data_IF_482028877983
#
_entry.id   IF_482028877983
#
_cell.length_a   1.000
_cell.length_b   1.000
_cell.length_c   1.000
_cell.angle_alpha   90.00
_cell.angle_beta   90.00
_cell.angle_gamma   90.00
#
_symmetry.space_group_name_H-M   'P 1'
#
loop_
_entity.id
_entity.type
_entity.pdbx_description
1 polymer ?
#
# COMPACT_ATOMS: atom_id res chain seq x y z
N UNK A 1 -1.68 6.73 22.65
CA UNK A 1 -0.30 6.77 22.28
C UNK A 1 -0.64 6.95 20.95
N UNK A 2 -0.47 8.12 20.41
CA UNK A 2 -0.53 8.00 18.60
C UNK A 2 0.72 7.75 17.78
N UNK A 3 0.47 6.69 17.12
CA UNK A 3 1.57 6.08 16.06
C UNK A 3 1.57 6.91 14.59
N UNK A 4 2.70 7.50 14.15
CA UNK A 4 2.76 8.49 13.13
C UNK A 4 2.12 8.01 12.16
N UNK A 5 1.17 8.25 11.40
CA UNK A 5 1.00 9.08 10.50
C UNK A 5 1.83 10.15 10.33
N UNK A 6 2.77 10.21 9.30
CA UNK A 6 3.59 11.28 8.51
C UNK A 6 5.06 10.67 8.25
N UNK A 7 4.84 9.81 7.08
CA UNK A 7 6.41 10.08 6.33
C UNK A 7 6.41 11.21 5.89
N UNK A 8 7.04 11.74 6.49
CA UNK A 8 7.65 12.99 5.70
C UNK A 8 8.25 12.58 4.54
N UNK A 9 7.69 12.99 3.41
CA UNK A 9 8.45 12.96 2.22
C UNK A 9 9.72 13.31 1.94
N UNK A 10 11.49 12.47 2.25
CA UNK A 10 12.21 12.37 2.40
C UNK A 10 12.80 13.30 1.65
N UNK A 11 13.29 14.42 2.44
CA UNK A 11 14.04 15.97 2.26
C UNK A 11 15.04 16.00 1.19
N UNK A 12 15.28 14.66 0.23
CA UNK A 12 16.03 14.21 -1.16
C UNK A 12 14.79 14.88 -1.99
N UNK A 13 13.41 14.16 -2.21
CA UNK A 13 12.41 13.99 -3.03
C UNK A 13 11.55 15.51 -2.87
N UNK A 14 11.74 16.19 -1.72
CA UNK A 14 11.22 17.24 -1.59
C UNK A 14 12.23 18.93 -2.23
N UNK A 15 13.63 18.32 -2.22
CA UNK A 15 14.61 18.88 -3.03
C UNK A 15 14.64 18.81 -4.41
N UNK A 16 14.55 17.22 -4.85
CA UNK A 16 14.21 17.52 -6.04
C UNK A 16 12.59 17.97 -6.47
N UNK A 17 11.80 17.77 -6.21
CA UNK A 17 10.50 18.53 -6.68
C UNK A 17 10.99 20.17 -6.43
N UNK A 18 11.35 21.06 -5.91
CA UNK A 18 11.44 22.24 -6.14
C UNK A 18 12.73 22.58 -6.94
N UNK A 19 13.51 21.98 -7.15
CA UNK A 19 14.21 21.75 -8.40
C UNK A 19 13.77 21.93 -9.70
N UNK A 20 12.71 21.09 -9.75
CA UNK A 20 11.25 20.97 -10.94
C UNK A 20 10.49 21.71 -11.12
N UNK A 21 10.52 22.51 -9.68
CA UNK A 21 9.50 23.38 -9.89
C UNK A 21 9.77 24.98 -10.13
N UNK A 22 10.92 24.95 -9.84
CA UNK A 22 11.89 26.27 -10.21
C UNK A 22 12.05 26.46 -11.85
N UNK A 23 12.55 25.17 -12.23
CA UNK A 23 12.41 24.87 -14.04
C UNK A 23 11.30 25.45 -14.14
N UNK A 24 10.29 25.81 -14.12
CA UNK A 24 9.06 25.82 -14.53
C UNK A 24 9.07 27.62 -14.31
N UNK A 25 9.39 28.27 -13.66
CA UNK A 25 9.36 29.62 -12.97
C UNK A 25 10.72 30.61 -13.56
N UNK A 26 11.63 30.02 -13.90
CA UNK A 26 12.54 30.74 -15.10
C UNK A 26 11.98 31.64 -15.88
N UNK A 27 12.26 32.76 -16.04
CA UNK A 27 12.04 33.73 -17.52
C UNK A 27 12.23 32.80 -18.70
N UNK A 28 11.66 32.67 -19.77
CA UNK A 28 11.45 32.19 -21.12
C UNK A 28 12.93 32.86 -21.82
N UNK A 29 14.23 32.66 -21.27
CA UNK A 29 14.98 33.32 -22.21
C UNK A 29 14.87 32.40 -23.72
N UNK A 30 14.09 33.65 -24.53
CA UNK A 30 14.03 33.08 -26.16
C UNK A 30 15.15 32.10 -26.71
N UNK A 31 16.37 31.66 -26.40
CA UNK A 31 17.49 30.75 -27.13
C UNK A 31 17.56 29.28 -26.92
N UNK A 32 16.83 28.53 -25.64
CA UNK A 32 16.87 27.47 -26.11
C UNK A 32 15.63 26.89 -25.58
N UNK A 33 15.47 25.86 -25.97
CA UNK A 33 13.44 25.13 -26.25
C UNK A 33 13.75 24.13 -25.35
N UNK A 34 13.62 24.40 -23.88
CA UNK A 34 13.13 23.44 -22.60
C UNK A 34 12.45 22.54 -23.24
N UNK A 35 13.02 21.56 -23.44
CA UNK A 35 12.30 19.94 -23.37
C UNK A 35 11.30 19.76 -22.54
N UNK A 36 10.15 20.66 -22.35
CA UNK A 36 9.23 20.55 -21.27
C UNK A 36 8.77 18.75 -21.06
N UNK A 37 8.56 18.28 -22.07
CA UNK A 37 9.01 16.93 -21.94
C UNK A 37 9.81 16.11 -21.08
N UNK A 38 10.84 16.64 -20.98
CA UNK A 38 11.66 15.79 -19.47
C UNK A 38 11.78 16.20 -18.38
N UNK A 39 10.70 17.68 -18.14
CA UNK A 39 9.59 17.43 -16.78
C UNK A 39 9.02 16.96 -16.20
N UNK A 40 8.07 16.72 -17.33
CA UNK A 40 6.72 15.73 -17.27
C UNK A 40 6.80 14.47 -16.67
N UNK A 41 8.14 13.67 -17.99
CA UNK A 41 9.00 12.75 -17.75
C UNK A 41 9.58 12.54 -16.08
N UNK A 42 10.46 13.17 -15.61
CA UNK A 42 11.06 13.14 -14.22
C UNK A 42 9.83 13.28 -13.59
N UNK A 43 8.54 13.99 -13.48
CA UNK A 43 7.61 14.15 -12.40
C UNK A 43 6.88 12.65 -12.07
N UNK A 44 6.52 12.40 -13.88
CA UNK A 44 6.13 10.46 -13.71
C UNK A 44 7.32 9.79 -13.01
N UNK A 45 8.29 9.35 -13.61
CA UNK A 45 9.21 8.93 -12.93
C UNK A 45 9.39 9.42 -11.08
N UNK A 46 8.99 10.33 -10.70
CA UNK A 46 9.00 10.47 -9.12
C UNK A 46 7.53 10.33 -9.11
N UNK A 47 6.60 9.83 -9.17
CA UNK A 47 5.30 9.46 -9.24
C UNK A 47 5.26 7.76 -8.99
N UNK A 48 6.26 7.31 -9.62
CA UNK A 48 6.40 5.53 -9.79
C UNK A 48 6.64 5.30 -8.01
N UNK A 49 6.28 5.72 -7.07
CA UNK A 49 6.45 4.65 -6.15
C UNK A 49 7.15 3.02 -6.10
N UNK A 50 8.73 2.75 -5.85
CA UNK A 50 9.10 1.63 -5.94
C UNK A 50 8.94 0.49 -5.86
N UNK A 51 7.37 0.62 -5.97
CA UNK A 51 7.09 -0.74 -5.72
C UNK A 51 6.84 -1.87 -6.54
N UNK A 52 7.07 -3.08 -6.61
CA UNK A 52 6.76 -4.35 -7.53
C UNK A 52 4.90 -4.49 -8.24
N UNK A 53 4.97 -4.70 -9.07
CA UNK A 53 3.90 -5.44 -9.75
C UNK A 53 3.21 -6.05 -8.75
N UNK A 54 1.47 -5.49 -8.51
CA UNK A 54 0.72 -5.92 -7.56
C UNK A 54 0.28 -7.58 -7.94
N UNK A 55 0.59 -8.34 -6.54
CA UNK A 55 0.20 -9.66 -6.78
C UNK A 55 -1.93 -9.41 -6.45
N UNK A 56 -2.25 -9.42 -7.05
CA UNK A 56 -3.96 -10.14 -6.58
C UNK A 56 -4.57 -11.42 -7.32
N UNK A 57 -5.42 -11.73 -6.70
CA UNK A 57 -6.17 -13.04 -7.05
C UNK A 57 -8.30 -12.47 -7.01
N UNK A 58 -9.03 -13.25 -7.65
CA UNK A 58 -10.34 -13.35 -7.62
C UNK A 58 -10.85 -13.35 -6.18
N UNK A 59 -12.08 -12.68 -5.82
CA UNK A 59 -12.37 -12.23 -4.25
C UNK A 59 -13.08 -13.83 -4.38
N UNK A 60 -12.83 -14.72 -3.45
CA UNK A 60 -13.55 -16.00 -2.88
C UNK A 60 -14.36 -15.57 -1.66
N UNK A 61 -15.81 -15.05 -2.04
CA UNK A 61 -16.87 -14.75 -1.27
C UNK A 61 -17.08 -15.94 -0.05
N UNK A 62 -17.09 -17.26 -0.31
CA UNK A 62 -17.35 -17.91 1.15
C UNK A 62 -16.04 -18.04 1.90
N UNK A 63 -14.72 -17.90 0.92
CA UNK A 63 -13.24 -17.78 2.28
C UNK A 63 -13.48 -16.62 3.30
N UNK A 64 -14.14 -15.77 3.01
CA UNK A 64 -14.00 -14.30 3.23
C UNK A 64 -15.45 -14.37 4.58
N UNK A 65 -16.46 -15.18 4.23
CA UNK A 65 -17.60 -15.21 5.14
C UNK A 65 -17.06 -16.53 6.19
N UNK A 66 -15.98 -17.68 5.92
CA UNK A 66 -15.94 -18.47 6.60
C UNK A 66 -14.38 -17.94 7.65
N UNK A 67 -13.70 -17.20 8.00
CA UNK A 67 -12.28 -17.01 8.61
C UNK A 67 -12.41 -17.30 10.01
N UNK A 68 -11.24 -17.95 10.67
CA UNK A 68 -10.81 -18.19 11.70
C UNK A 68 -10.64 -16.86 12.74
N UNK A 69 -10.85 -16.90 13.80
CA UNK A 69 -10.14 -15.70 14.76
C UNK A 69 -9.09 -15.06 14.13
N UNK A 70 -7.90 -15.84 14.13
CA UNK A 70 -6.49 -14.97 13.63
C UNK A 70 -6.55 -14.54 12.52
N UNK A 71 -7.42 -15.07 11.17
CA UNK A 71 -7.56 -14.52 10.08
C UNK A 71 -8.30 -13.42 10.22
N UNK A 72 -9.35 -13.35 10.97
CA UNK A 72 -10.24 -11.91 11.14
C UNK A 72 -9.73 -10.90 11.80
N UNK A 73 -8.95 -11.21 12.60
CA UNK A 73 -7.58 -10.21 13.14
C UNK A 73 -7.00 -9.56 12.01
N UNK A 74 -6.23 -10.30 11.25
CA UNK A 74 -5.30 -9.64 10.17
C UNK A 74 -5.93 -8.99 9.38
N UNK A 75 -7.10 -9.41 8.89
CA UNK A 75 -7.94 -8.48 7.63
C UNK A 75 -8.76 -7.25 8.89
N UNK A 76 -8.96 -7.22 9.67
CA UNK A 76 -9.21 -6.14 10.68
C UNK A 76 -8.12 -5.01 10.64
N UNK A 77 -7.03 -5.43 10.22
CA UNK A 77 -5.22 -4.78 10.18
C UNK A 77 -5.47 -4.31 9.05
N UNK A 78 -5.37 -5.23 8.04
CA UNK A 78 -5.42 -4.69 6.85
C UNK A 78 -6.08 -4.02 6.32
N UNK A 79 -7.50 -3.50 6.93
CA UNK A 79 -8.38 -2.61 6.41
C UNK A 79 -7.82 -0.99 7.03
N UNK A 80 -7.12 -1.04 8.45
CA UNK A 80 -6.66 0.17 8.61
C UNK A 80 -5.41 0.52 7.58
N UNK A 81 -4.40 -0.59 7.98
CA UNK A 81 -3.61 -0.14 8.00
C UNK A 81 -2.67 -1.34 6.85
N UNK A 82 -1.54 -0.82 5.84
CA UNK A 82 -0.53 -2.22 5.03
C UNK A 82 0.11 -2.88 6.14
N UNK A 83 0.55 -4.10 5.83
CA UNK A 83 1.31 -4.80 6.96
C UNK A 83 2.16 -5.61 6.33
N UNK A 84 3.19 -5.99 6.90
CA UNK A 84 4.66 -7.11 6.57
C UNK A 84 4.21 -8.53 6.97
N UNK A 85 4.52 -10.03 6.64
CA UNK A 85 4.88 -11.06 7.93
C UNK A 85 5.60 -10.83 8.22
N UNK A 86 6.30 -9.33 8.65
CA UNK A 86 7.68 -9.33 9.90
C UNK A 86 7.18 -8.14 11.16
N UNK A 87 5.68 -8.00 10.98
CA UNK A 87 4.86 -6.82 11.47
C UNK A 87 4.83 -7.55 13.45
N UNK A 88 5.46 -6.56 14.29
CA UNK A 88 5.79 -7.26 15.71
C UNK A 88 4.34 -6.55 16.52
N UNK A 89 3.56 -6.04 16.17
CA UNK A 89 2.00 -5.95 16.56
C UNK A 89 1.37 -7.11 16.40
N UNK A 90 1.29 -7.23 14.89
CA UNK A 90 -0.03 -9.09 14.64
C UNK A 90 0.93 -10.05 15.50
N UNK A 91 2.31 -9.87 14.92
CA UNK A 91 3.18 -11.09 16.16
C UNK A 91 2.29 -11.38 17.55
N UNK A 92 3.24 -10.18 18.23
CA UNK A 92 2.57 -10.11 19.74
C UNK A 92 0.91 -10.74 20.07
N UNK A 93 0.01 -9.75 19.55
CA UNK A 93 -0.99 -9.86 19.49
C UNK A 93 -1.59 -11.41 19.40
N UNK A 94 -1.27 -11.94 18.23
CA UNK A 94 -1.44 -13.40 17.72
C UNK A 94 -0.80 -14.61 18.95
N UNK A 95 0.48 -14.23 19.00
CA UNK A 95 1.64 -14.90 20.16
C UNK A 95 1.65 -16.23 18.67
N UNK A 96 2.07 -15.77 17.76
CA UNK A 96 2.56 -16.58 16.59
C UNK A 96 4.06 -16.05 15.89
N UNK A 97 4.59 -16.99 15.69
CA UNK A 97 6.07 -16.61 14.91
C UNK A 97 5.97 -16.32 13.27
N UNK A 98 7.05 -15.90 12.61
CA UNK A 98 6.68 -14.91 11.57
C UNK A 98 5.96 -16.08 10.33
N UNK A 99 6.76 -17.42 10.43
CA UNK A 99 6.19 -17.92 9.61
C UNK A 99 4.70 -18.87 9.24
N UNK A 100 4.20 -18.26 10.32
CA UNK A 100 2.63 -18.69 10.54
C UNK A 100 2.15 -17.29 10.10
N UNK A 101 2.18 -16.44 10.31
CA UNK A 101 1.76 -14.77 10.02
C UNK A 101 2.09 -14.80 8.46
N UNK A 102 3.21 -15.43 8.03
CA UNK A 102 3.26 -15.34 6.18
C UNK A 102 2.09 -16.56 5.84
N UNK A 103 2.36 -17.70 6.29
CA UNK A 103 1.04 -18.73 5.63
C UNK A 103 -0.26 -18.15 6.11
N UNK A 104 -0.98 -17.52 6.69
CA UNK A 104 -2.09 -16.90 7.50
C UNK A 104 -2.36 -15.94 5.87
N UNK A 105 -1.77 -15.14 5.84
CA UNK A 105 -1.24 -14.06 4.30
C UNK A 105 -1.16 -14.40 3.22
N UNK A 106 -0.64 -15.47 3.07
CA UNK A 106 -0.42 -16.14 2.02
C UNK A 106 -2.28 -16.96 1.50
N UNK A 107 -2.54 -17.64 2.66
CA UNK A 107 -3.84 -18.23 2.66
C UNK A 107 -5.19 -17.01 1.99
N UNK A 108 -4.99 -15.60 2.81
CA UNK A 108 -5.74 -14.75 2.52
C UNK A 108 -5.53 -13.92 0.94
N UNK A 109 -4.80 -14.49 0.92
CA UNK A 109 -4.37 -13.68 -0.97
C UNK A 109 -4.69 -14.39 -1.80
N UNK A 110 -4.40 -15.65 -1.51
CA UNK A 110 -5.27 -16.59 -2.82
C UNK A 110 -6.35 -16.59 -2.64
N UNK A 111 -6.91 -16.38 -1.30
CA UNK A 111 -8.64 -16.03 -1.68
C UNK A 111 -9.05 -14.88 -2.41
N UNK A 112 -7.90 -13.91 -2.47
CA UNK A 112 -8.48 -12.80 -2.89
C UNK A 112 -8.63 -11.78 -2.23
N UNK A 113 -8.52 -12.10 -0.57
CA UNK A 113 -8.75 -11.03 -0.03
C UNK A 113 -8.05 -10.15 0.12
N UNK A 114 -6.67 -10.71 0.31
CA UNK A 114 -5.45 -9.43 0.35
C UNK A 114 -4.74 -9.57 -1.09
N UNK A 115 -4.35 -8.45 -1.47
CA UNK A 115 -3.28 -8.33 -2.37
C UNK A 115 -1.86 -7.84 -1.62
N UNK A 116 -1.34 -8.41 -2.30
CA UNK A 116 0.36 -8.21 -2.13
C UNK A 116 1.28 -6.76 -2.85
N UNK A 117 1.92 -6.07 -2.42
CA UNK A 117 3.06 -5.65 -3.25
C UNK A 117 4.49 -5.89 -2.41
N UNK A 118 5.29 -5.64 -3.16
CA UNK A 118 7.33 -6.05 -2.18
C UNK A 118 7.29 -4.45 -2.22
N UNK A 119 7.90 -4.05 -1.74
CA UNK A 119 8.73 -2.55 -1.27
C UNK A 119 10.57 -2.93 -0.94
N UNK A 120 11.47 -3.28 -1.56
CA UNK A 120 12.28 -3.33 -1.39
C UNK A 120 12.36 -5.11 -1.20
N UNK A 121 12.97 -5.27 -0.21
CA UNK A 121 12.72 -6.91 -0.20
C UNK A 121 12.21 -7.48 1.13
N UNK A 122 10.84 -6.54 1.22
CA UNK A 122 10.03 -6.74 2.42
C UNK A 122 8.57 -6.91 1.13
N UNK A 123 8.01 -7.72 1.35
CA UNK A 123 6.55 -7.66 1.18
C UNK A 123 5.11 -7.47 1.64
N UNK A 124 4.72 -6.42 1.71
CA UNK A 124 3.35 -6.40 2.37
C UNK A 124 1.85 -6.55 1.84
N UNK A 125 1.15 -6.40 2.19
CA UNK A 125 -0.44 -6.80 2.36
C UNK A 125 -1.05 -5.79 2.80
N UNK A 126 -2.32 -6.10 2.08
CA UNK A 126 -3.24 -4.60 1.58
C UNK A 126 -5.16 -5.47 1.35
N UNK A 127 -6.05 -5.19 2.12
CA UNK A 127 -7.31 -5.97 1.89
C UNK A 127 -7.91 -4.97 0.56
N UNK A 128 -7.97 -6.08 -0.66
CA UNK A 128 -8.25 -5.64 -1.66
C UNK A 128 -9.30 -4.95 -1.88
N UNK A 129 -10.06 -4.43 -3.05
CA UNK A 129 -10.87 -3.84 -3.12
C UNK A 129 -12.43 -3.62 -3.26
N UNK A 130 -11.92 -5.26 -3.83
CA UNK A 130 -13.44 -6.03 -3.93
C UNK A 130 -13.77 -6.96 -2.56
N UNK A 131 -12.74 -6.93 -1.84
CA UNK A 131 -13.52 -7.93 0.02
C UNK A 131 -13.81 -6.26 0.29
N UNK A 132 -12.92 -5.49 0.20
CA UNK A 132 -13.67 -4.07 0.97
C UNK A 132 -15.54 -4.15 0.78
N UNK A 133 -15.33 -3.82 -0.74
CA UNK A 133 -16.69 -3.92 -1.26
C UNK A 133 -17.80 -5.04 -0.79
N UNK A 134 -17.36 -5.99 -0.27
CA UNK A 134 -17.92 -7.19 0.38
C UNK A 134 -18.27 -7.05 1.53
N UNK A 135 -17.65 -6.61 2.28
CA UNK A 135 -17.72 -6.56 3.78
C UNK A 135 -18.25 -5.19 4.05
N UNK A 136 -18.41 -4.30 3.18
CA UNK A 136 -19.17 -3.03 3.44
C UNK A 136 -20.83 -3.90 2.86
N UNK A 137 -21.20 -4.26 1.60
CA UNK A 137 -22.28 -5.20 1.25
C UNK A 137 -23.29 -6.18 2.32
N UNK A 138 -22.46 -6.39 3.30
CA UNK A 138 -22.81 -7.34 4.54
C UNK A 138 -22.74 -6.39 5.51
N UNK A 139 -22.82 -4.96 6.06
CA UNK A 139 -22.79 -4.13 6.55
C UNK A 139 -21.93 -4.79 8.34
N UNK A 140 -20.61 -5.22 7.51
CA UNK A 140 -19.97 -5.36 8.43
C UNK A 140 -18.37 -4.53 8.61
N UNK A 141 -18.59 -3.50 7.58
CA UNK A 141 -17.91 -2.49 7.50
C UNK A 141 -19.14 -1.36 7.10
N UNK A 142 -18.61 -0.39 8.04
CA UNK A 142 -19.37 1.54 7.89
C UNK A 142 -18.65 1.36 6.56
N UNK A 143 -19.32 2.37 5.79
CA UNK A 143 -18.78 3.17 4.51
C UNK A 143 -18.60 4.46 4.77
N UNK A 144 -17.09 4.58 5.19
CA UNK A 144 -16.30 5.72 5.31
C UNK A 144 -16.56 6.66 3.81
N UNK A 145 -17.55 7.24 3.94
CA UNK A 145 -18.13 7.66 2.31
C UNK A 145 -17.16 9.78 2.59
#
# INVERSE_FOLDING_TARGET
VNHQTDQALGSSEVNKLISLLSELIKPRDSKTPIKRGNFIESLLGLSNDKYAEKVDYPLNPVALSSLSASESYIVSIAKVRKYSPSDKEILAHLEIKRPRLSQISNKLLKSGILNARMKGRSRYYELTQSAKAQLIAWGILESDA
#
